data_IF_736533575861
#
_entry.id   IF_736533575861
#
_cell.length_a   1.000
_cell.length_b   1.000
_cell.length_c   1.000
_cell.angle_alpha   90.00
_cell.angle_beta   90.00
_cell.angle_gamma   90.00
#
_symmetry.space_group_name_H-M   'P 1'
#
loop_
_entity.id
_entity.type
_entity.pdbx_description
1 polymer ?
#
# COMPACT_ATOMS: atom_id res chain seq x y z
N UNK A 1 5.58 -13.09 20.05
CA UNK A 1 6.98 -12.50 20.57
C UNK A 1 7.61 -11.21 19.72
N UNK A 2 6.49 -11.11 18.44
CA UNK A 2 7.34 -10.22 17.43
C UNK A 2 6.79 -8.40 17.38
N UNK A 3 6.31 -8.47 18.43
CA UNK A 3 5.40 -6.80 18.58
C UNK A 3 6.74 -6.14 19.74
N UNK A 4 7.21 -6.73 20.33
CA UNK A 4 8.29 -6.30 20.88
C UNK A 4 9.88 -6.05 20.39
N UNK A 5 9.90 -6.57 18.55
CA UNK A 5 11.05 -6.15 18.04
C UNK A 5 10.34 -4.68 17.39
N UNK A 6 9.24 -4.36 16.75
CA UNK A 6 8.72 -3.33 16.49
C UNK A 6 8.66 -1.91 17.13
N UNK A 7 8.36 -2.30 18.53
CA UNK A 7 9.01 -1.15 19.80
C UNK A 7 10.32 -1.32 20.25
N UNK A 8 10.86 -1.98 19.83
CA UNK A 8 12.24 -1.83 19.88
C UNK A 8 13.05 -0.91 18.87
N UNK A 9 12.59 -1.56 17.46
CA UNK A 9 13.31 -0.43 16.52
C UNK A 9 12.59 0.66 16.39
N UNK A 10 11.54 1.18 17.19
CA UNK A 10 10.72 2.71 17.40
C UNK A 10 11.77 3.25 18.47
N UNK A 11 11.97 2.51 19.48
CA UNK A 11 12.88 2.96 20.48
C UNK A 11 14.09 3.36 20.46
N UNK A 12 14.70 2.48 20.01
CA UNK A 12 16.16 2.13 19.47
C UNK A 12 17.02 2.97 18.48
N UNK A 13 16.76 3.77 17.51
CA UNK A 13 16.84 4.73 16.79
C UNK A 13 17.10 5.98 17.84
N UNK A 14 18.40 6.11 18.45
CA UNK A 14 18.82 7.00 18.80
C UNK A 14 18.58 8.44 17.90
N UNK A 15 18.13 9.08 18.32
CA UNK A 15 17.92 10.53 18.18
C UNK A 15 17.10 11.13 19.52
N UNK A 16 17.74 12.12 20.17
CA UNK A 16 16.74 12.94 20.69
C UNK A 16 15.36 13.25 20.29
N UNK A 17 14.26 13.12 20.95
CA UNK A 17 13.20 13.02 20.49
C UNK A 17 13.01 14.23 19.47
N UNK A 18 12.56 14.21 18.43
CA UNK A 18 12.85 14.49 17.27
C UNK A 18 11.42 14.00 16.89
N UNK A 19 10.80 15.08 16.59
CA UNK A 19 9.02 15.13 16.27
C UNK A 19 9.07 14.18 14.47
N UNK A 20 8.48 12.88 14.92
CA UNK A 20 7.94 12.05 13.72
C UNK A 20 7.60 13.01 12.85
N UNK A 21 8.08 13.33 11.74
CA UNK A 21 7.82 14.11 10.46
C UNK A 21 6.50 13.51 10.07
N UNK A 22 5.65 14.56 9.65
CA UNK A 22 4.29 14.33 9.19
C UNK A 22 4.16 13.58 8.32
N UNK A 23 5.40 13.23 7.60
CA UNK A 23 4.90 12.45 6.43
C UNK A 23 5.14 11.35 6.50
N UNK A 24 5.93 10.46 7.52
CA UNK A 24 6.09 9.28 8.42
C UNK A 24 4.54 8.65 8.72
N UNK A 25 3.76 9.38 9.52
CA UNK A 25 2.72 8.87 10.36
C UNK A 25 1.53 8.92 8.84
N UNK A 26 1.50 9.51 7.88
CA UNK A 26 0.83 9.30 7.04
C UNK A 26 1.26 8.72 5.80
N UNK A 27 2.70 8.12 5.57
CA UNK A 27 3.03 6.70 5.52
C UNK A 27 2.15 5.69 5.95
N UNK A 28 2.47 5.59 7.20
CA UNK A 28 1.96 4.75 8.17
C UNK A 28 0.47 4.10 8.18
N UNK A 29 -0.03 5.10 8.31
CA UNK A 29 -1.32 5.29 8.23
C UNK A 29 -2.22 4.77 6.48
N UNK A 30 -1.47 4.91 5.52
CA UNK A 30 -2.28 4.56 3.97
C UNK A 30 -1.77 3.23 3.97
N UNK A 31 -0.52 2.76 4.88
CA UNK A 31 -0.52 1.13 4.84
C UNK A 31 -1.15 0.52 5.58
N UNK A 32 -1.24 0.94 6.53
CA UNK A 32 -1.83 0.04 7.73
C UNK A 32 -3.58 0.03 7.66
N UNK A 33 -3.74 1.18 6.70
CA UNK A 33 -5.65 1.05 7.07
C UNK A 33 -5.92 0.85 5.49
N UNK A 34 -7.06 0.20 5.75
CA UNK A 34 -8.13 -0.11 7.03
C UNK A 34 -7.43 -1.84 8.02
N UNK A 35 -7.18 -1.39 9.23
CA UNK A 35 -7.01 -2.14 10.09
C UNK A 35 -8.20 -3.76 10.16
N UNK A 36 -7.85 -4.88 9.85
CA UNK A 36 -9.10 -5.58 9.59
C UNK A 36 -9.03 -6.91 10.58
N UNK A 37 -9.96 -6.90 11.39
CA UNK A 37 -9.94 -8.24 12.37
C UNK A 37 -9.79 -9.44 11.59
N UNK A 38 -9.88 -10.71 12.28
CA UNK A 38 -9.21 -12.18 11.85
C UNK A 38 -10.60 -12.50 11.35
N UNK A 39 -11.55 -12.27 11.43
CA UNK A 39 -12.71 -12.87 10.49
C UNK A 39 -12.80 -12.20 9.01
N UNK A 40 -12.29 -10.73 8.75
CA UNK A 40 -12.64 -10.32 7.88
C UNK A 40 -11.60 -10.38 6.87
N UNK A 41 -10.14 -10.60 7.86
CA UNK A 41 -8.36 -10.45 7.34
C UNK A 41 -8.99 -11.91 6.24
N UNK A 42 -9.77 -13.35 6.96
CA UNK A 42 -10.02 -14.51 6.16
C UNK A 42 -10.64 -14.60 5.13
N UNK A 43 -12.00 -13.45 5.24
CA UNK A 43 -12.69 -13.36 4.58
C UNK A 43 -12.41 -13.24 3.02
N UNK A 44 -11.99 -12.20 3.26
CA UNK A 44 -10.53 -11.59 1.92
C UNK A 44 -9.71 -12.49 1.42
N UNK A 45 -8.86 -13.21 2.22
CA UNK A 45 -8.25 -14.09 2.24
C UNK A 45 -8.69 -14.62 0.81
N UNK A 46 -9.60 -15.46 1.54
CA UNK A 46 -10.38 -16.99 0.84
C UNK A 46 -10.90 -16.17 -0.58
N UNK A 47 -11.83 -14.94 -0.42
CA UNK A 47 -12.20 -14.35 -2.12
C UNK A 47 -10.62 -13.46 -2.82
N UNK A 48 -9.78 -13.17 -2.07
CA UNK A 48 -8.49 -12.62 -3.39
C UNK A 48 -8.13 -14.37 -3.45
N UNK A 49 -8.02 -15.27 -3.00
CA UNK A 49 -7.24 -17.00 -3.24
C UNK A 49 -8.30 -17.25 -4.71
N UNK A 50 -10.20 -17.62 -4.49
CA UNK A 50 -10.82 -17.79 -5.25
C UNK A 50 -10.44 -17.11 -7.00
N UNK A 51 -10.21 -15.60 -6.70
CA UNK A 51 -10.26 -14.68 -7.93
C UNK A 51 -8.84 -15.23 -8.46
N UNK A 52 -7.47 -15.20 -7.80
CA UNK A 52 -6.24 -15.38 -8.56
C UNK A 52 -6.14 -16.76 -8.85
N UNK A 53 -7.66 -18.10 -8.04
CA UNK A 53 -7.29 -19.11 -8.53
C UNK A 53 -6.07 -19.95 -8.29
N UNK A 54 -6.06 -19.77 -6.75
CA UNK A 54 -5.15 -20.30 -5.83
C UNK A 54 -5.53 -20.85 -4.33
N UNK A 55 -4.64 -22.17 -3.62
CA UNK A 55 -5.60 -22.16 -2.94
C UNK A 55 -5.23 -21.13 -1.45
N UNK A 56 -6.14 -20.87 -0.61
CA UNK A 56 -6.14 -20.00 0.44
C UNK A 56 -5.35 -20.89 1.43
N UNK A 57 -3.77 -19.60 2.06
CA UNK A 57 -3.89 -19.74 2.75
C UNK A 57 -3.98 -19.78 4.38
N UNK A 58 -3.20 -20.32 4.85
CA UNK A 58 -3.49 -20.33 6.11
C UNK A 58 -3.02 -19.03 7.33
N UNK A 59 -3.66 -18.45 7.93
CA UNK A 59 -3.33 -17.08 8.37
C UNK A 59 -3.22 -17.72 10.31
N UNK A 60 -1.92 -16.91 10.87
CA UNK A 60 -2.03 -16.80 12.32
C UNK A 60 -3.33 -16.29 12.66
N UNK A 61 -3.56 -16.91 13.87
CA UNK A 61 -5.34 -16.39 15.14
C UNK A 61 -4.05 -15.01 15.76
N UNK A 62 -4.32 -14.12 15.20
CA UNK A 62 -4.19 -12.61 15.52
C UNK A 62 -5.11 -11.67 15.64
N UNK A 63 -5.70 -11.08 16.46
CA UNK A 63 -6.36 -9.94 16.63
C UNK A 63 -7.19 -9.50 15.24
N UNK A 64 -5.67 -8.71 15.27
CA UNK A 64 -5.94 -7.77 13.96
C UNK A 64 -4.79 -8.08 13.07
N UNK A 65 -5.16 -7.61 11.78
CA UNK A 65 -4.31 -7.52 10.37
C UNK A 65 -4.46 -6.49 10.07
N UNK A 66 -3.00 -6.04 9.51
CA UNK A 66 -2.69 -4.98 8.44
C UNK A 66 -3.03 -5.36 6.93
N UNK A 67 -3.41 -4.29 6.06
CA UNK A 67 -3.76 -4.98 5.22
C UNK A 67 -2.33 -5.27 4.04
N UNK A 68 -1.24 -4.69 4.39
CA UNK A 68 0.12 -4.99 4.21
C UNK A 68 0.86 -6.54 4.40
N UNK A 69 0.22 -6.60 5.94
CA UNK A 69 0.37 -8.45 6.29
C UNK A 69 -0.65 -9.07 5.25
N UNK A 70 -1.65 -8.76 5.00
CA UNK A 70 -2.63 -10.30 4.32
C UNK A 70 -1.96 -10.33 2.82
N UNK A 71 -1.09 -8.94 2.14
CA UNK A 71 -0.91 -9.66 0.68
C UNK A 71 0.62 -9.83 1.03
N UNK A 72 1.08 -9.68 2.01
CA UNK A 72 2.41 -10.34 2.44
C UNK A 72 2.15 -11.72 2.42
N UNK A 73 1.29 -12.14 3.63
CA UNK A 73 1.08 -13.62 3.67
C UNK A 73 0.60 -14.62 2.20
N UNK A 74 -0.28 -13.71 1.60
CA UNK A 74 -0.79 -14.07 0.12
C UNK A 74 0.23 -14.49 -0.62
N UNK A 75 1.21 -13.10 -0.91
CA UNK A 75 2.56 -13.53 -1.70
C UNK A 75 3.47 -14.80 -1.63
N UNK A 76 4.17 -15.02 0.20
CA UNK A 76 4.25 -15.86 0.77
C UNK A 76 3.83 -17.25 0.16
N UNK A 77 2.69 -17.83 0.61
CA UNK A 77 2.27 -18.64 0.03
C UNK A 77 2.55 -19.21 -1.80
N UNK A 78 2.16 -18.22 -2.28
CA UNK A 78 2.13 -17.85 -3.68
C UNK A 78 3.77 -18.59 -4.61
N UNK A 79 4.76 -18.19 -3.57
CA UNK A 79 5.98 -18.22 -4.18
C UNK A 79 6.45 -19.16 -3.71
N UNK A 80 6.27 -20.24 -2.73
CA UNK A 80 6.16 -21.68 -1.95
C UNK A 80 5.21 -22.60 -3.09
N UNK A 81 3.91 -21.96 -3.54
CA UNK A 81 3.26 -22.65 -4.78
C UNK A 81 3.61 -22.77 -5.85
N UNK A 82 4.39 -21.56 -6.29
CA UNK A 82 4.80 -21.74 -7.56
C UNK A 82 6.48 -21.61 -8.15
N UNK A 83 7.00 -21.29 -7.54
CA UNK A 83 8.67 -20.91 -7.17
C UNK A 83 8.70 -20.09 -7.82
N UNK A 84 10.51 -19.90 -8.14
CA UNK A 84 10.71 -18.20 -7.93
C UNK A 84 10.68 -17.51 -9.80
N UNK A 85 9.74 -18.27 -10.57
CA UNK A 85 9.71 -17.84 -11.76
C UNK A 85 8.43 -18.11 -12.39
N UNK A 86 7.80 -16.81 -12.59
CA UNK A 86 6.59 -16.71 -13.40
C UNK A 86 6.71 -15.13 -14.27
N UNK A 87 6.01 -15.53 -15.61
CA UNK A 87 5.47 -14.50 -16.47
C UNK A 87 4.82 -13.46 -15.91
N UNK A 88 4.03 -14.00 -14.87
CA UNK A 88 2.86 -13.52 -14.34
C UNK A 88 3.62 -12.66 -12.94
N UNK A 89 2.67 -10.93 -13.29
CA UNK A 89 3.68 -10.11 -12.16
C UNK A 89 2.34 -10.12 -10.78
N UNK A 90 2.39 -11.10 -10.47
CA UNK A 90 1.70 -11.56 -9.36
C UNK A 90 1.59 -10.06 -7.81
N UNK A 91 2.69 -9.43 -7.86
CA UNK A 91 2.52 -8.32 -7.11
C UNK A 91 1.71 -7.19 -7.56
N UNK A 92 1.00 -7.29 -8.60
CA UNK A 92 0.09 -6.19 -9.16
C UNK A 92 -1.15 -7.01 -8.97
N UNK A 93 -1.15 -8.16 -9.74
CA UNK A 93 -2.51 -8.72 -9.43
C UNK A 93 -2.78 -9.11 -7.90
N UNK A 94 -2.15 -9.77 -7.00
CA UNK A 94 -2.76 -9.50 -5.50
C UNK A 94 -2.90 -8.21 -5.03
N UNK A 95 -2.10 -7.21 -5.42
CA UNK A 95 -2.23 -5.60 -4.85
C UNK A 95 -3.85 -4.95 -5.85
N UNK A 96 -4.19 -5.81 -7.23
CA UNK A 96 -5.23 -5.37 -7.83
C UNK A 96 -6.80 -6.59 -7.22
N UNK A 97 -6.21 -7.66 -7.08
CA UNK A 97 -7.48 -8.46 -6.18
C UNK A 97 -7.42 -7.71 -4.68
N UNK A 98 -6.98 -7.44 -4.12
CA UNK A 98 -7.22 -6.98 -2.62
C UNK A 98 -7.65 -5.28 -2.58
N UNK A 99 -7.41 -4.51 -3.57
CA UNK A 99 -8.33 -3.61 -3.80
C UNK A 99 -10.16 -4.19 -4.01
N UNK A 100 -10.37 -4.83 -4.68
CA UNK A 100 -11.13 -5.16 -4.89
C UNK A 100 -12.18 -5.92 -4.21
N UNK A 101 -11.49 -6.07 -3.29
CA UNK A 101 -12.03 -6.37 -1.73
C UNK A 101 -12.30 -5.42 -0.64
N UNK A 102 -11.63 -4.33 -1.65
CA UNK A 102 -11.38 -3.19 -0.40
C UNK A 102 -10.96 -3.63 0.40
N UNK A 103 -9.70 -4.24 0.54
CA UNK A 103 -9.24 -4.35 2.11
C UNK A 103 -7.67 -3.17 2.09
N UNK A 104 -7.14 -3.10 0.47
CA UNK A 104 -6.61 -2.02 0.66
C UNK A 104 -7.03 -0.64 0.02
N UNK A 105 -6.07 0.66 0.47
CA UNK A 105 -6.51 2.11 -0.52
C UNK A 105 -7.02 2.34 -1.81
N UNK A 106 -8.12 2.34 -2.18
CA UNK A 106 -7.73 2.84 -4.19
C UNK A 106 -6.62 3.02 -5.01
N UNK A 107 -6.36 2.50 -5.83
CA UNK A 107 -5.48 2.95 -6.49
C UNK A 107 -4.86 4.13 -6.71
N UNK A 108 -4.26 4.50 -6.33
CA UNK A 108 -2.88 5.57 -6.49
C UNK A 108 -2.87 5.97 -8.40
N UNK A 109 -3.25 7.05 -8.55
CA UNK A 109 -3.04 7.32 -10.24
C UNK A 109 -1.17 7.57 -10.23
N UNK A 110 -0.53 6.49 -10.61
CA UNK A 110 0.75 6.98 -10.95
C UNK A 110 1.08 7.37 -12.34
N UNK A 111 1.88 8.17 -12.74
CA UNK A 111 1.88 9.12 -13.56
C UNK A 111 3.33 9.63 -14.38
N UNK A 112 4.56 8.77 -13.14
CA UNK A 112 5.87 9.06 -14.00
C UNK A 112 6.94 8.16 -12.80
N UNK A 113 7.87 7.58 -13.55
CA UNK A 113 9.02 7.03 -12.34
C UNK A 113 9.56 8.16 -12.18
N UNK A 114 9.86 8.07 -10.55
CA UNK A 114 11.19 9.02 -9.65
C UNK A 114 12.45 8.28 -10.81
N UNK A 115 13.53 9.26 -10.26
CA UNK A 115 14.46 8.64 -10.47
C UNK A 115 15.34 7.67 -9.33
N UNK A 116 14.50 7.36 -8.84
CA UNK A 116 14.66 6.62 -7.51
C UNK A 116 14.23 4.93 -7.97
N UNK A 117 15.19 3.95 -8.35
CA UNK A 117 14.88 2.86 -8.58
C UNK A 117 13.03 2.46 -7.66
N UNK A 118 12.67 2.00 -8.43
CA UNK A 118 10.99 0.99 -7.60
C UNK A 118 9.85 2.00 -6.67
N UNK A 119 10.30 3.61 -7.38
CA UNK A 119 9.08 4.35 -6.91
C UNK A 119 8.89 5.37 -8.15
N UNK A 120 7.38 5.23 -8.26
CA UNK A 120 6.98 6.27 -9.01
C UNK A 120 6.14 7.42 -8.40
N UNK A 121 5.74 8.61 -8.97
CA UNK A 121 5.33 10.01 -8.54
C UNK A 121 3.72 9.24 -8.72
N UNK A 122 2.75 9.45 -7.66
CA UNK A 122 1.50 9.39 -8.20
C UNK A 122 0.86 10.33 -7.18
N UNK A 123 -0.74 10.24 -7.38
CA UNK A 123 -1.35 11.08 -6.90
C UNK A 123 -2.44 10.48 -5.82
N UNK A 124 -3.09 10.51 -4.44
CA UNK A 124 -3.69 9.80 -3.22
C UNK A 124 -4.59 11.13 -3.03
N UNK A 125 -5.44 9.97 -2.75
CA UNK A 125 -6.41 11.85 -2.29
C UNK A 125 -6.83 11.12 -0.22
N UNK A 126 -6.13 12.15 -0.20
CA UNK A 126 -6.08 12.49 1.54
C UNK A 126 -7.57 12.55 1.80
N UNK A 127 -7.77 11.04 3.11
CA UNK A 127 -8.82 10.67 3.29
C UNK A 127 -9.55 11.88 4.36
N UNK A 128 -8.70 12.42 5.45
CA UNK A 128 -9.10 13.72 5.96
C UNK A 128 -9.15 15.11 5.17
N UNK A 129 -8.97 15.54 4.23
CA UNK A 129 -9.19 16.62 3.51
C UNK A 129 -9.37 16.35 2.15
N UNK A 130 -10.20 15.50 1.54
CA UNK A 130 -10.46 15.09 0.42
C UNK A 130 -9.51 15.85 -0.77
N UNK A 131 -8.54 16.06 -0.43
CA UNK A 131 -7.57 16.76 -1.66
C UNK A 131 -6.46 15.84 -2.25
N UNK A 132 -6.23 16.05 -3.44
CA UNK A 132 -5.19 15.26 -4.19
C UNK A 132 -4.11 15.76 -3.55
N UNK A 133 -3.23 15.02 -3.22
CA UNK A 133 -1.89 15.07 -3.13
C UNK A 133 -0.56 14.38 -3.77
N UNK A 134 0.87 15.05 -3.42
CA UNK A 134 1.26 14.10 -4.28
C UNK A 134 2.46 13.29 -3.40
N UNK A 135 2.44 12.02 -3.76
CA UNK A 135 3.26 10.85 -3.25
C UNK A 135 4.33 10.16 -4.23
N UNK A 136 5.01 9.81 -3.74
CA UNK A 136 6.33 8.78 -4.05
C UNK A 136 5.49 7.38 -3.82
N UNK A 137 5.21 6.61 -4.36
CA UNK A 137 4.18 4.73 -4.35
C UNK A 137 5.63 3.79 -4.97
N UNK A 138 5.45 2.57 -4.62
CA UNK A 138 6.09 1.35 -5.27
C UNK A 138 4.58 1.18 -6.20
N UNK A 139 5.16 0.20 -7.33
CA UNK A 139 4.96 0.16 -8.27
C UNK A 139 3.20 -0.88 -8.37
N UNK A 140 3.29 -1.18 -6.90
CA UNK A 140 2.05 -1.71 -6.59
C UNK A 140 1.04 -0.71 -6.30
N UNK A 141 1.65 0.39 -5.33
CA UNK A 141 0.83 1.65 -5.27
C UNK A 141 0.27 1.02 -3.27
N UNK A 142 1.50 -0.06 -2.73
CA UNK A 142 0.94 -0.81 -1.62
C UNK A 142 1.61 0.03 -0.41
N UNK A 143 2.69 0.86 -0.78
CA UNK A 143 3.24 1.67 0.34
C UNK A 143 4.17 2.73 -0.50
N UNK A 144 4.00 3.51 0.74
CA UNK A 144 4.16 5.15 0.01
C UNK A 144 4.39 6.09 0.90
N UNK A 145 5.43 7.52 0.36
CA UNK A 145 5.06 8.52 1.72
C UNK A 145 4.87 9.43 0.36
N UNK A 146 3.94 10.75 1.38
CA UNK A 146 3.61 12.00 0.63
C UNK A 146 4.92 12.86 0.43
N UNK A 147 4.84 13.86 -0.66
CA UNK A 147 5.89 14.70 -0.70
C UNK A 147 5.73 15.70 -0.32
N UNK A 148 5.76 16.59 0.94
CA UNK A 148 5.13 17.25 1.12
C UNK A 148 6.05 18.77 1.04
N UNK A 149 7.59 18.17 1.04
CA UNK A 149 8.77 18.80 0.98
C UNK A 149 8.15 20.27 -0.75
N UNK A 150 7.58 18.94 -1.23
CA UNK A 150 7.60 19.35 -3.10
C UNK A 150 5.80 19.90 -2.92
N UNK A 151 5.13 20.30 -1.96
CA UNK A 151 3.92 21.50 -1.48
C UNK A 151 4.05 22.40 -2.76
N UNK A 152 5.68 23.00 -2.73
CA UNK A 152 5.32 24.10 -3.21
C UNK A 152 5.36 24.20 -4.73
N UNK A 153 5.77 23.09 -5.80
CA UNK A 153 5.90 23.07 -6.67
C UNK A 153 4.27 22.50 -7.18
N UNK A 154 3.43 22.16 -6.21
CA UNK A 154 2.03 21.62 -6.12
C UNK A 154 1.26 22.40 -5.57
N UNK A 155 1.30 23.32 -5.26
CA UNK A 155 0.95 24.53 -4.68
C UNK A 155 0.59 25.85 -4.89
N UNK A 156 -0.80 26.00 -5.66
CA UNK A 156 -0.77 27.64 -5.91
C UNK A 156 -0.04 28.50 -7.14
N UNK A 157 -0.85 28.45 -8.63
CA UNK A 157 -0.59 29.11 -9.82
C UNK A 157 -0.07 28.08 -10.82
N UNK A 158 0.76 26.89 -10.95
CA UNK A 158 0.45 26.13 -11.52
C UNK A 158 -0.93 25.00 -12.50
N UNK A 159 -1.31 25.65 -13.49
CA UNK A 159 -2.72 25.14 -13.51
C UNK A 159 -2.29 23.71 -14.07
N UNK A 160 -2.30 22.40 -13.55
CA UNK A 160 -2.51 21.18 -14.31
C UNK A 160 -3.55 20.50 -14.29
N UNK A 161 -3.75 19.92 -15.56
CA UNK A 161 -4.73 19.42 -16.47
C UNK A 161 -4.27 17.75 -16.09
N UNK A 162 -5.54 16.84 -15.30
CA UNK A 162 -5.92 15.70 -15.76
C UNK A 162 -6.47 15.21 -16.75
N UNK A 163 -5.54 14.71 -17.58
CA UNK A 163 -5.84 14.26 -19.30
C UNK A 163 -6.92 13.07 -18.96
N UNK A 164 -8.03 12.81 -18.53
CA UNK A 164 -8.63 11.56 -18.47
C UNK A 164 -9.44 11.09 -19.98
N UNK A 165 -8.64 10.47 -20.79
CA UNK A 165 -8.58 9.29 -21.59
C UNK A 165 -9.91 8.36 -21.04
N UNK A 166 -11.31 9.13 -21.23
CA UNK A 166 -11.95 8.50 -21.19
C UNK A 166 -12.53 7.36 -22.52
N UNK A 167 -12.37 6.22 -22.58
CA UNK A 167 -12.66 5.28 -23.80
C UNK A 167 -14.30 5.88 -23.78
N UNK A 168 -14.58 5.82 -24.76
CA UNK A 168 -16.34 6.24 -25.41
C UNK A 168 -16.79 5.05 -25.24
N UNK A 169 -17.89 5.02 -24.73
CA UNK A 169 -18.51 3.13 -24.60
C UNK A 169 -19.00 2.86 -26.77
#
# INVERSE_FOLDING_TARGET
>A
ENIAGLRSLLLSGSTTAGQLGPGIVDSFLYEALPVLTYDKAKQAIKSISLRLQMSPPNIPKEPFFLPIDLVRIMKEALMAAKGAFSFKDWDLLLAHAARQEGVIYPSPILFADTNWSDWSFGIVVNAATEKPQLWRLSRTGLTGAPMHEWDHVFSEGGRWAVLMTGKSS
#
